data_IF_986401525192
#
_entry.id   IF_986401525192
#
_cell.length_a   1.000
_cell.length_b   1.000
_cell.length_c   1.000
_cell.angle_alpha   90.00
_cell.angle_beta   90.00
_cell.angle_gamma   90.00
#
_symmetry.space_group_name_H-M   'P 1'
#
loop_
_entity.id
_entity.type
_entity.pdbx_description
1 polymer ?
#
# COMPACT_ATOMS: atom_id res chain seq x y z
N UNK A 1 0.10 -4.43 -20.47
CA UNK A 1 1.41 -4.34 -19.84
C UNK A 1 1.48 -3.20 -18.38
N UNK A 2 0.91 -2.08 -19.18
CA UNK A 2 1.12 -1.05 -18.56
C UNK A 2 -0.49 -0.60 -17.22
N UNK A 3 -1.16 -1.04 -17.93
CA UNK A 3 -2.22 -1.12 -16.93
C UNK A 3 -2.63 -2.20 -15.65
N UNK A 4 -1.53 -3.12 -16.41
CA UNK A 4 -1.58 -4.06 -15.22
C UNK A 4 -0.59 -3.64 -14.03
N UNK A 5 0.42 -3.02 -14.88
CA UNK A 5 1.53 -2.19 -13.70
C UNK A 5 0.80 -1.26 -12.86
N UNK A 6 0.32 -0.48 -13.30
CA UNK A 6 -0.46 0.53 -12.56
C UNK A 6 -1.27 0.07 -11.84
N UNK A 7 -2.46 -0.76 -12.10
CA UNK A 7 -3.25 -1.72 -10.87
C UNK A 7 -2.23 -2.18 -10.38
N UNK A 8 -1.63 -2.91 -9.98
CA UNK A 8 -0.82 -3.09 -9.24
C UNK A 8 0.02 -2.49 -7.95
N UNK A 9 0.43 -1.28 -8.57
CA UNK A 9 0.95 -0.45 -7.71
C UNK A 9 0.52 1.23 -7.02
N UNK A 10 -1.10 0.85 -7.76
CA UNK A 10 -2.25 1.97 -7.17
C UNK A 10 -2.34 2.31 -5.96
N UNK A 11 -2.08 1.57 -4.84
CA UNK A 11 -2.15 1.51 -3.46
C UNK A 11 -0.81 2.39 -3.47
N UNK A 12 0.47 1.78 -3.18
CA UNK A 12 1.35 2.13 -3.00
C UNK A 12 1.76 3.55 -3.90
N UNK A 13 0.93 3.61 -4.84
CA UNK A 13 1.36 5.31 -5.68
C UNK A 13 0.30 6.39 -5.23
N UNK A 14 -0.66 6.01 -4.41
CA UNK A 14 -1.27 6.73 -3.41
C UNK A 14 -1.15 6.90 -2.33
N UNK A 15 -0.64 6.16 -1.46
CA UNK A 15 0.36 6.58 -0.06
C UNK A 15 1.29 7.66 -0.55
N UNK A 16 2.59 7.30 -1.72
CA UNK A 16 3.14 8.68 -1.95
C UNK A 16 2.30 9.94 -2.23
N UNK A 17 1.65 9.84 -3.14
CA UNK A 17 0.38 11.04 -3.39
C UNK A 17 -0.32 10.88 -4.27
N UNK A 18 -1.68 10.94 -3.72
CA UNK A 18 -2.60 10.89 -4.20
C UNK A 18 -3.11 11.32 -5.86
N UNK A 19 -2.54 12.78 -5.48
CA UNK A 19 -2.53 13.54 -6.43
C UNK A 19 -1.75 12.85 -7.68
N UNK A 20 -0.65 12.50 -7.80
CA UNK A 20 0.20 11.56 -9.09
C UNK A 20 -0.04 10.76 -9.19
N UNK A 21 -1.04 9.62 -8.17
CA UNK A 21 -1.24 8.76 -8.73
C UNK A 21 -2.66 8.58 -9.59
N UNK A 22 -3.38 9.93 -9.25
CA UNK A 22 -4.76 10.32 -10.17
C UNK A 22 -4.56 11.04 -11.42
N UNK A 23 -3.10 11.16 -11.91
CA UNK A 23 -2.80 11.83 -12.86
C UNK A 23 -2.18 10.91 -13.67
N UNK A 24 -1.12 9.76 -13.10
CA UNK A 24 -0.79 8.54 -13.52
C UNK A 24 -1.41 8.06 -13.92
N UNK A 25 -3.20 7.59 -13.52
CA UNK A 25 -4.32 7.11 -13.65
C UNK A 25 -4.94 7.51 -14.91
N UNK A 26 -5.09 8.73 -15.70
CA UNK A 26 -4.89 9.75 -16.03
C UNK A 26 -4.37 9.63 -18.00
N UNK A 27 -3.30 9.50 -17.37
CA UNK A 27 -2.31 9.22 -18.66
C UNK A 27 -2.41 7.48 -18.89
N UNK A 28 -2.67 6.64 -17.95
CA UNK A 28 -3.29 5.07 -18.40
C UNK A 28 -4.65 4.81 -19.33
N UNK A 29 -5.76 5.52 -18.83
CA UNK A 29 -6.92 5.70 -19.68
C UNK A 29 -6.69 6.23 -20.81
N UNK A 30 -5.58 6.80 -20.99
CA UNK A 30 -5.23 7.12 -22.34
C UNK A 30 -6.60 7.90 -23.24
N UNK A 31 -7.43 8.61 -22.96
CA UNK A 31 -8.41 9.55 -23.48
C UNK A 31 -7.94 10.40 -24.68
N UNK A 32 -7.19 10.35 -24.82
CA UNK A 32 -6.57 11.89 -26.03
C UNK A 32 -6.07 10.43 -27.38
N UNK A 33 -6.21 9.04 -26.89
CA UNK A 33 -5.40 8.17 -27.82
C UNK A 33 -4.15 8.74 -28.77
N UNK A 34 -3.25 8.62 -28.03
CA UNK A 34 -1.81 8.58 -27.87
C UNK A 34 -0.96 7.59 -28.04
N UNK A 35 -0.20 8.09 -29.08
CA UNK A 35 0.42 5.92 -29.39
C UNK A 35 1.14 5.40 -28.39
N UNK A 36 1.04 4.48 -28.30
CA UNK A 36 1.53 3.65 -27.08
C UNK A 36 3.21 4.02 -26.54
N UNK A 37 4.01 4.74 -27.34
CA UNK A 37 5.52 5.34 -27.32
C UNK A 37 5.12 6.50 -26.19
N UNK A 38 4.28 7.49 -26.51
CA UNK A 38 3.65 8.90 -25.55
C UNK A 38 3.26 8.76 -24.71
N UNK A 39 2.23 7.27 -24.43
CA UNK A 39 1.64 6.77 -22.75
C UNK A 39 2.85 6.80 -22.46
N UNK A 40 3.61 5.82 -22.72
CA UNK A 40 4.73 5.15 -22.16
C UNK A 40 5.70 6.16 -21.36
N UNK A 41 6.07 7.15 -22.32
CA UNK A 41 6.78 8.46 -21.82
C UNK A 41 6.62 9.27 -21.04
N UNK A 42 5.20 9.65 -20.88
CA UNK A 42 4.76 10.54 -20.04
C UNK A 42 4.27 9.16 -18.56
N UNK A 43 3.60 8.29 -18.59
CA UNK A 43 3.84 7.64 -17.38
C UNK A 43 5.26 7.27 -17.19
N UNK A 44 6.07 7.09 -17.40
CA UNK A 44 7.73 6.98 -16.70
C UNK A 44 8.37 8.39 -16.09
N UNK A 45 7.80 9.38 -17.07
CA UNK A 45 8.38 11.22 -16.44
C UNK A 45 7.19 11.14 -15.22
N UNK A 46 6.15 10.91 -15.32
CA UNK A 46 5.19 11.35 -14.31
C UNK A 46 5.18 9.96 -13.11
N UNK A 47 5.53 8.81 -13.03
CA UNK A 47 5.99 7.90 -12.01
C UNK A 47 7.33 8.30 -11.55
N UNK A 48 7.91 8.92 -11.88
CA UNK A 48 9.52 9.38 -11.47
C UNK A 48 9.29 10.37 -10.42
N UNK A 49 8.32 11.66 -10.88
CA UNK A 49 7.93 12.80 -10.52
C UNK A 49 7.32 11.90 -8.87
N UNK A 50 6.16 10.88 -8.91
CA UNK A 50 5.35 10.40 -7.81
C UNK A 50 6.56 10.11 -6.72
N UNK A 51 7.52 9.32 -7.38
CA UNK A 51 8.05 8.23 -6.63
C UNK A 51 9.37 9.17 -5.78
N UNK A 52 9.54 10.49 -6.10
CA UNK A 52 10.01 11.31 -5.16
C UNK A 52 9.65 11.93 -4.28
N UNK A 53 8.04 11.33 -3.86
CA UNK A 53 7.84 12.17 -2.54
C UNK A 53 7.62 11.00 -1.65
N UNK A 54 7.90 10.97 -0.20
CA UNK A 54 7.91 10.10 0.47
C UNK A 54 5.99 10.11 1.37
N UNK A 55 6.06 8.76 1.20
CA UNK A 55 4.51 8.63 1.68
C UNK A 55 4.51 9.46 2.99
N UNK A 56 3.16 9.86 3.53
CA UNK A 56 2.65 10.61 4.29
C UNK A 56 1.81 10.15 4.82
N UNK A 57 1.97 9.92 6.13
CA UNK A 57 0.81 9.49 7.46
C UNK A 57 -0.86 9.59 6.99
N UNK A 58 -0.86 11.09 6.20
CA UNK A 58 -2.58 10.87 5.91
C UNK A 58 -2.57 10.65 4.84
N UNK A 59 -1.75 10.18 3.45
CA UNK A 59 -1.85 9.46 2.45
C UNK A 59 -1.75 7.95 2.90
N UNK A 60 -1.33 7.33 4.05
CA UNK A 60 -1.47 6.52 4.22
C UNK A 60 -2.78 5.12 5.00
N UNK A 61 -3.13 6.66 5.78
CA UNK A 61 -4.90 6.60 6.31
C UNK A 61 -5.85 5.90 5.21
N UNK A 62 -5.44 7.69 4.11
CA UNK A 62 -6.83 7.24 3.21
C UNK A 62 -6.36 5.48 2.47
N UNK A 63 -5.32 5.07 2.02
CA UNK A 63 -4.96 3.87 1.25
C UNK A 63 -5.98 2.63 2.63
N UNK A 64 -5.26 2.58 3.81
CA UNK A 64 -5.93 1.89 4.94
C UNK A 64 -7.21 1.70 4.79
N UNK A 65 -7.92 3.39 4.88
CA UNK A 65 -9.11 3.10 4.77
C UNK A 65 -9.76 2.37 3.61
N UNK A 66 -9.33 2.76 2.30
CA UNK A 66 -9.82 2.48 0.84
C UNK A 66 -9.98 0.93 1.05
N UNK A 67 -8.50 0.16 1.57
CA UNK A 67 -8.36 -1.18 1.60
C UNK A 67 -8.98 -1.91 3.10
N UNK A 68 -9.80 -1.41 3.97
CA UNK A 68 -10.66 -1.80 4.65
C UNK A 68 -12.18 -2.11 4.17
N UNK A 69 -12.15 -0.98 2.84
CA UNK A 69 -13.47 -1.12 2.56
C UNK A 69 -13.73 -2.54 1.72
N UNK A 70 -12.98 -3.25 1.22
CA UNK A 70 -13.00 -4.47 0.35
C UNK A 70 -13.62 -5.80 1.62
N UNK A 71 -13.39 -5.12 2.90
CA UNK A 71 -13.99 -6.39 4.04
C UNK A 71 -15.05 -6.18 4.88
N UNK A 72 -15.95 -4.90 4.43
CA UNK A 72 -16.60 -4.07 5.13
C UNK A 72 -17.85 -4.98 5.06
N UNK A 73 -18.44 -6.20 4.14
CA UNK A 73 -19.25 -6.91 4.64
C UNK A 73 -19.03 -8.19 5.56
N UNK A 74 -17.88 -8.46 5.85
CA UNK A 74 -17.51 -9.55 6.33
C UNK A 74 -16.60 -9.02 7.50
N UNK A 75 -16.60 -8.06 7.97
CA UNK A 75 -16.18 -7.89 9.28
C UNK A 75 -16.94 -7.75 9.99
N UNK A 76 -16.98 -8.38 11.69
CA UNK A 76 -17.58 -7.48 12.69
C UNK A 76 -17.41 -6.39 13.32
N UNK A 77 -18.41 -5.68 13.86
CA UNK A 77 -18.45 -4.48 14.30
C UNK A 77 -17.51 -4.23 15.26
N UNK A 78 -17.14 -5.12 16.05
CA UNK A 78 -16.11 -5.36 16.61
C UNK A 78 -14.24 -5.41 16.04
N UNK A 79 -14.16 -5.95 14.90
CA UNK A 79 -13.01 -6.03 14.10
C UNK A 79 -12.60 -4.49 13.13
N UNK A 80 -14.25 -3.71 12.89
CA UNK A 80 -13.59 -2.84 12.41
C UNK A 80 -13.70 -1.88 13.42
N UNK A 81 -13.89 -1.49 14.87
CA UNK A 81 -13.48 -0.73 15.52
C UNK A 81 -12.33 -0.80 15.95
N UNK A 82 -12.17 -1.82 16.05
CA UNK A 82 -10.51 -2.23 16.60
C UNK A 82 -9.16 -1.73 15.19
N UNK A 83 -9.70 -1.83 14.36
CA UNK A 83 -9.04 -1.73 12.82
C UNK A 83 -9.17 0.01 13.26
N UNK A 84 -10.07 0.71 13.12
CA UNK A 84 -10.19 2.50 13.38
C UNK A 84 -9.64 3.06 14.66
N UNK A 85 -9.51 2.38 15.62
CA UNK A 85 -8.58 2.64 16.77
C UNK A 85 -7.05 2.41 16.65
N UNK A 86 -7.16 1.12 15.72
CA UNK A 86 -5.40 1.06 15.41
C UNK A 86 -4.78 2.41 14.56
N UNK A 87 -5.74 2.71 13.27
CA UNK A 87 -5.30 3.90 12.48
C UNK A 87 -5.49 5.11 13.59
N UNK A 88 -6.16 5.48 14.63
CA UNK A 88 -6.20 6.37 15.75
C UNK A 88 -4.56 6.37 16.37
N UNK A 89 -4.16 5.32 16.66
CA UNK A 89 -2.98 5.35 16.98
C UNK A 89 -2.20 5.18 16.17
N UNK A 90 -2.05 4.75 14.87
CA UNK A 90 -1.02 5.19 13.77
C UNK A 90 -0.99 6.52 13.61
N UNK A 91 -2.12 7.49 13.39
CA UNK A 91 -2.29 8.62 13.44
C UNK A 91 -1.44 9.42 14.18
N UNK A 92 -2.16 9.28 15.92
CA UNK A 92 -0.90 9.65 16.90
C UNK A 92 0.36 9.32 16.89
N UNK A 93 1.10 8.39 15.89
CA UNK A 93 2.54 8.11 15.86
C UNK A 93 2.80 6.83 17.15
N UNK A 94 2.08 6.62 17.73
CA UNK A 94 2.12 5.60 18.57
C UNK A 94 2.41 4.37 17.93
N UNK A 95 1.85 4.08 16.68
CA UNK A 95 2.30 2.82 16.30
C UNK A 95 2.74 2.90 14.63
N UNK A 96 3.82 2.16 14.52
CA UNK A 96 4.11 2.36 12.99
C UNK A 96 3.06 1.66 12.16
N UNK A 97 3.35 1.79 10.85
CA UNK A 97 1.89 1.58 9.55
C UNK A 97 1.92 0.38 9.32
N UNK A 98 3.14 -1.00 9.97
CA UNK A 98 3.35 -2.10 9.73
C UNK A 98 1.93 -2.61 10.77
N UNK A 99 1.72 -2.08 11.75
CA UNK A 99 0.50 -2.80 12.22
C UNK A 99 -0.82 -2.41 11.64
N UNK A 100 -1.58 -1.14 11.27
CA UNK A 100 -2.64 -1.59 10.92
C UNK A 100 -2.81 -2.11 9.40
N UNK A 101 -1.36 -2.64 8.69
CA UNK A 101 -0.93 -2.73 7.45
C UNK A 101 -1.14 -4.44 7.39
N UNK A 102 -0.46 -5.15 8.97
CA UNK A 102 -0.37 -6.37 9.33
C UNK A 102 -1.90 -7.24 9.52
N UNK A 103 -2.82 -6.10 10.30
CA UNK A 103 -4.42 -6.56 10.42
C UNK A 103 -4.91 -6.53 8.89
N UNK A 104 -4.54 -5.81 7.83
CA UNK A 104 -5.23 -5.98 6.79
C UNK A 104 -4.68 -7.03 5.53
N UNK A 105 -3.54 -7.28 5.80
CA UNK A 105 -2.99 -8.53 5.32
C UNK A 105 -3.43 -9.78 5.98
N UNK A 106 -4.03 -10.08 7.11
CA UNK A 106 -4.74 -11.16 7.99
C UNK A 106 -5.88 -11.34 7.19
N UNK A 107 -6.13 -10.24 7.26
CA UNK A 107 -7.97 -10.03 6.27
C UNK A 107 -7.30 -10.81 4.79
N UNK A 108 -6.37 -10.23 4.08
CA UNK A 108 -6.64 -10.67 2.99
C UNK A 108 -6.52 -12.48 2.58
N UNK A 109 -5.45 -12.57 3.57
CA UNK A 109 -4.97 -14.45 3.55
C UNK A 109 -6.75 -14.67 4.71
N UNK A 110 -7.10 -14.54 5.25
CA UNK A 110 -8.62 -14.98 5.52
C UNK A 110 -10.20 -15.27 4.71
N UNK A 111 -10.33 -13.72 4.13
CA UNK A 111 -10.67 -13.57 2.93
C UNK A 111 -10.96 -14.27 1.52
N UNK A 112 -9.50 -13.55 1.23
CA UNK A 112 -8.89 -14.41 -0.24
C UNK A 112 -9.20 -13.43 -1.41
N UNK A 113 -8.91 -12.05 -0.86
CA UNK A 113 -9.32 -10.84 -1.94
C UNK A 113 -8.29 -10.46 -2.52
N UNK A 114 -8.78 -10.86 -4.43
CA UNK A 114 -7.69 -11.29 -5.38
C UNK A 114 -7.04 -10.00 -5.59
N UNK A 115 -7.60 -9.06 -5.79
CA UNK A 115 -7.40 -7.44 -6.33
C UNK A 115 -5.57 -7.08 -5.00
N UNK A 116 -6.23 -7.42 -3.34
CA UNK A 116 -5.42 -6.78 -2.71
C UNK A 116 -3.98 -7.63 -2.85
N UNK A 117 -4.17 -8.83 -2.63
CA UNK A 117 -3.09 -9.78 -3.07
C UNK A 117 -2.08 -9.68 -3.59
N UNK A 118 -2.52 -8.99 -4.91
CA UNK A 118 -1.47 -8.47 -5.53
C UNK A 118 -1.30 -7.17 -5.85
N UNK A 119 -1.53 -6.37 -5.00
CA UNK A 119 -1.39 -4.88 -4.47
C UNK A 119 0.63 -5.04 -3.72
N UNK A 120 1.32 -4.15 -4.33
CA UNK A 120 2.44 -4.02 -3.80
C UNK A 120 2.73 -3.23 -2.92
N UNK A 121 1.63 -2.49 -2.69
CA UNK A 121 1.90 -1.94 -1.13
C UNK A 121 1.74 -3.07 0.64
N UNK A 122 1.02 -4.19 -0.25
CA UNK A 122 1.13 -5.15 1.37
C UNK A 122 2.56 -6.20 0.81
N UNK A 123 2.97 -5.98 -0.56
CA UNK A 123 4.50 -7.03 -0.47
C UNK A 123 5.46 -6.01 -1.18
N UNK A 124 5.82 -5.07 -0.86
CA UNK A 124 6.32 -4.05 -1.67
C UNK A 124 8.24 -4.47 -2.40
N UNK A 125 8.34 -5.96 -1.34
CA UNK A 125 9.76 -6.37 -2.34
C UNK A 125 9.54 -7.68 -2.75
N UNK A 126 9.99 -8.48 -3.44
CA UNK A 126 9.90 -10.04 -3.82
C UNK A 126 10.26 -10.76 -2.78
N UNK A 127 9.47 -11.91 -2.49
CA UNK A 127 9.89 -13.06 -1.83
C UNK A 127 11.10 -13.49 -1.01
N UNK A 128 11.73 -13.71 -2.29
CA UNK A 128 12.91 -13.76 -2.01
C UNK A 128 13.77 -12.73 -1.53
N UNK A 129 13.56 -11.22 -1.61
CA UNK A 129 14.18 -10.40 -0.93
C UNK A 129 14.14 -10.05 0.80
N UNK A 130 12.72 -10.69 0.62
CA UNK A 130 12.18 -10.69 2.26
C UNK A 130 12.57 -11.37 2.70
N UNK A 131 13.30 -12.52 2.41
CA UNK A 131 13.73 -13.96 3.65
C UNK A 131 15.29 -13.20 3.52
N UNK A 132 15.57 -12.28 3.11
CA UNK A 132 17.28 -12.11 2.98
C UNK A 132 17.09 -10.94 4.16
N UNK A 133 16.47 -9.78 3.93
CA UNK A 133 16.15 -8.38 4.69
C UNK A 133 15.92 -8.35 6.11
N UNK A 134 15.47 -9.71 6.77
CA UNK A 134 15.64 -9.70 8.22
C UNK A 134 16.64 -11.13 8.90
N UNK A 135 17.47 -10.60 9.14
CA UNK A 135 18.58 -11.40 10.27
C UNK A 135 17.69 -10.91 11.72
N UNK A 136 17.02 -11.90 11.89
CA UNK A 136 16.00 -12.15 13.29
C UNK A 136 17.01 -11.54 14.32
N UNK A 137 16.88 -10.19 14.72
CA UNK A 137 17.38 -9.75 15.76
C UNK A 137 17.03 -10.77 17.09
N UNK A 138 17.57 -11.99 17.47
CA UNK A 138 17.89 -12.58 18.61
C UNK A 138 18.39 -11.55 19.74
N UNK A 139 17.28 -10.99 20.20
CA UNK A 139 17.04 -10.12 21.36
C UNK A 139 18.47 -11.00 22.20
N UNK A 140 19.47 -10.25 22.45
CA UNK A 140 20.52 -11.13 23.58
C UNK A 140 19.57 -10.89 24.34
N UNK A 141 19.80 -11.92 25.30
CA UNK A 141 19.46 -11.62 26.56
C UNK A 141 20.03 -11.07 27.46
N UNK A 142 18.68 -9.68 28.04
CA UNK A 142 19.14 -8.52 28.65
C UNK A 142 20.31 -9.45 29.86
N UNK A 143 21.33 -8.45 30.19
CA UNK A 143 22.03 -9.11 31.21
C UNK A 143 21.54 -8.78 32.04
N UNK A 144 21.25 -10.26 33.16
CA UNK A 144 20.51 -10.15 34.70
C UNK A 144 21.79 -9.54 35.38
N UNK A 145 21.84 -8.38 35.70
CA UNK A 145 22.61 -7.83 36.88
C UNK A 145 21.87 -8.37 38.20
#
# INVERSE_FOLDING_TARGET
ALIQFHARHKYQLMACSPKRSKELGHIVANHDQKTPTEVFAQYEQALGEAMKVAPRLAANVNVLMHCMGYFSKQLSGKEKRYFLETLEDYKERKVPVSVPVGILKSWIVRYGEPYLEGQSYFSPYPEELTSVVEPVRTRKPGRKR
#
